data_IF_477082709834
#
_entry.id   IF_477082709834
#
_cell.length_a   1.000
_cell.length_b   1.000
_cell.length_c   1.000
_cell.angle_alpha   90.00
_cell.angle_beta   90.00
_cell.angle_gamma   90.00
#
_symmetry.space_group_name_H-M   'P 1'
#
loop_
_entity.id
_entity.type
_entity.pdbx_description
1 polymer ?
#
# COMPACT_ATOMS: atom_id res chain seq x y z
N UNK A 1 3.94 7.69 6.21
CA UNK A 1 5.22 7.31 6.04
C UNK A 1 6.04 7.78 4.55
N UNK A 2 7.02 8.21 4.41
CA UNK A 2 7.55 8.91 3.51
C UNK A 2 8.43 8.21 2.89
N UNK A 3 8.39 8.06 1.39
CA UNK A 3 9.88 7.31 0.87
C UNK A 3 10.35 8.44 -0.14
N UNK A 4 10.66 9.40 0.67
CA UNK A 4 11.42 10.40 -0.34
C UNK A 4 10.84 11.38 -1.35
N UNK A 5 9.20 11.69 -0.08
CA UNK A 5 8.76 13.11 -0.39
C UNK A 5 7.13 12.35 -0.68
N UNK A 6 6.98 11.54 -0.91
CA UNK A 6 5.36 10.51 -1.11
C UNK A 6 4.64 10.51 0.40
N UNK A 7 3.26 10.71 0.37
CA UNK A 7 2.28 10.59 0.98
C UNK A 7 1.84 9.36 0.64
N UNK A 8 1.98 8.07 1.68
CA UNK A 8 1.07 7.12 1.53
C UNK A 8 0.17 6.66 2.46
N UNK A 9 -0.87 6.22 2.55
CA UNK A 9 -1.80 5.45 2.81
C UNK A 9 -1.29 3.90 3.25
N UNK A 10 -1.37 3.51 4.00
CA UNK A 10 -1.28 1.76 3.87
C UNK A 10 -2.39 1.27 4.80
N UNK A 11 -2.93 -0.15 4.01
CA UNK A 11 -4.26 -0.55 4.17
C UNK A 11 -3.88 -2.11 4.83
N UNK A 12 -3.80 -2.09 6.05
CA UNK A 12 -3.67 -3.85 6.64
C UNK A 12 -5.20 -4.36 6.02
N UNK A 13 -4.96 -5.36 4.81
CA UNK A 13 -5.77 -6.01 4.14
C UNK A 13 -5.35 -7.75 4.13
N UNK A 14 -4.81 -7.91 5.10
CA UNK A 14 -4.49 -9.77 5.55
C UNK A 14 -5.75 -10.11 6.08
N UNK A 15 -6.60 -9.56 6.56
CA UNK A 15 -7.91 -10.13 7.57
C UNK A 15 -8.73 -10.10 6.91
N UNK A 16 -9.37 -8.54 6.15
CA UNK A 16 -10.47 -8.60 5.56
C UNK A 16 -9.77 -7.17 4.16
N UNK A 17 -10.17 -8.21 2.93
CA UNK A 17 -9.72 -7.52 1.68
C UNK A 17 -10.61 -5.85 1.46
N UNK A 18 -9.43 -5.63 1.30
CA UNK A 18 -9.62 -4.34 0.64
C UNK A 18 -9.23 -3.53 -0.77
N UNK A 19 -10.41 -3.64 -1.75
CA UNK A 19 -10.37 -3.70 -3.06
C UNK A 19 -11.33 -2.41 -3.22
N UNK A 20 -11.09 -0.93 -3.22
CA UNK A 20 -11.51 0.29 -3.28
C UNK A 20 -12.05 0.84 -4.72
N UNK A 21 -13.02 0.78 -5.31
CA UNK A 21 -13.24 0.87 -7.06
C UNK A 21 -12.39 2.67 -7.87
N UNK A 22 -12.15 2.58 -8.57
CA UNK A 22 -11.39 3.52 -8.66
C UNK A 22 -11.86 4.93 -8.43
N UNK A 23 -13.01 5.11 -8.33
CA UNK A 23 -13.42 6.02 -8.20
C UNK A 23 -13.30 6.39 -6.46
N UNK A 24 -13.54 5.27 -6.01
CA UNK A 24 -13.71 5.48 -4.45
C UNK A 24 -11.91 5.39 -4.40
N UNK A 25 -10.64 5.22 -4.65
CA UNK A 25 -9.50 5.56 -5.07
C UNK A 25 -9.65 6.95 -5.19
N UNK A 26 -10.22 7.22 -6.04
CA UNK A 26 -10.06 8.78 -6.28
C UNK A 26 -10.50 9.60 -5.29
N UNK A 27 -11.37 9.57 -4.85
CA UNK A 27 -12.20 10.16 -3.74
C UNK A 27 -11.35 10.18 -2.56
N UNK A 28 -10.57 9.21 -2.37
CA UNK A 28 -9.65 9.01 -0.56
C UNK A 28 -8.39 9.58 -1.15
N UNK A 29 -8.04 9.91 -2.35
CA UNK A 29 -6.84 10.62 -2.80
C UNK A 29 -6.75 11.92 -2.87
N UNK A 30 -8.34 12.34 -3.52
CA UNK A 30 -8.26 13.83 -2.99
C UNK A 30 -7.78 14.93 -1.84
N UNK A 31 -6.80 14.99 -1.99
CA UNK A 31 -6.25 16.37 -0.63
C UNK A 31 -6.98 17.32 -0.37
N UNK A 32 -8.17 18.07 -1.30
CA UNK A 32 -9.12 19.05 -0.83
C UNK A 32 -10.51 18.40 -0.28
N UNK A 33 -10.90 17.25 -0.66
CA UNK A 33 -12.15 16.65 0.24
C UNK A 33 -11.98 14.87 0.82
N UNK A 34 -10.79 14.49 0.74
CA UNK A 34 -10.53 13.33 1.24
C UNK A 34 -9.35 13.53 2.07
N UNK A 35 -8.65 11.81 2.37
CA UNK A 35 -7.29 11.93 3.26
C UNK A 35 -6.21 12.39 2.42
N UNK A 36 -6.19 12.21 1.38
CA UNK A 36 -5.52 12.84 0.28
C UNK A 36 -4.07 12.04 0.50
N UNK A 37 -3.11 11.16 -0.60
CA UNK A 37 -2.04 10.74 -0.55
C UNK A 37 -1.72 10.90 -2.39
N UNK A 38 -0.22 10.53 -2.34
CA UNK A 38 0.38 10.41 -3.56
C UNK A 38 -0.11 8.75 -4.15
N UNK A 39 0.22 7.60 -3.33
CA UNK A 39 -0.49 6.19 -3.39
C UNK A 39 -0.80 5.60 -2.29
N UNK A 40 -1.74 4.96 -2.38
CA UNK A 40 -2.53 3.72 -1.55
C UNK A 40 -2.26 2.42 -1.79
N UNK A 41 -1.61 2.19 -0.33
CA UNK A 41 -1.25 0.61 -0.19
C UNK A 41 -2.13 -0.34 0.16
N UNK A 42 -2.01 -1.52 -0.51
CA UNK A 42 -3.46 -2.59 0.34
C UNK A 42 -1.57 -3.80 0.96
N UNK A 43 -1.92 -4.16 2.35
CA UNK A 43 -1.24 -5.45 2.23
C UNK A 43 -1.78 -6.42 2.73
N UNK A 44 -2.26 -7.51 1.32
CA UNK A 44 -3.15 -8.32 1.24
C UNK A 44 -2.26 -9.96 1.13
N UNK A 45 -3.45 -10.81 1.59
CA UNK A 45 -2.46 -12.36 1.77
C UNK A 45 -1.94 -12.72 0.33
N UNK A 46 -0.47 -13.41 0.88
CA UNK A 46 0.50 -14.03 -0.53
C UNK A 46 -0.21 -15.56 -0.58
N UNK A 47 0.09 -15.81 -1.56
CA UNK A 47 0.24 -17.16 -1.88
C UNK A 47 1.37 -18.16 -1.81
N UNK A 48 2.55 -17.26 -1.91
CA UNK A 48 3.88 -18.01 -1.93
C UNK A 48 4.67 -16.86 -1.79
N UNK A 49 4.74 -15.93 -0.88
CA UNK A 49 5.45 -15.04 -0.41
C UNK A 49 4.89 -14.40 1.22
N UNK A 50 5.32 -13.73 1.89
CA UNK A 50 5.11 -12.76 3.20
C UNK A 50 3.73 -12.28 3.65
N UNK A 51 3.48 -11.78 1.78
CA UNK A 51 2.57 -10.93 1.78
C UNK A 51 2.20 -10.41 0.17
N UNK A 52 1.20 -9.82 -0.01
CA UNK A 52 1.24 -9.19 -1.69
C UNK A 52 0.52 -7.50 -1.37
N UNK A 53 1.55 -6.90 -2.47
CA UNK A 53 1.44 -5.16 -1.86
C UNK A 53 0.57 -5.25 -3.58
N UNK A 54 -0.74 -4.88 -3.13
CA UNK A 54 -1.55 -4.26 -4.19
C UNK A 54 -1.25 -2.27 -3.96
N UNK A 55 -1.32 -1.65 -5.33
CA UNK A 55 -0.86 -0.27 -4.75
C UNK A 55 -1.75 0.79 -6.03
N UNK A 56 -2.83 1.52 -5.44
CA UNK A 56 -3.90 2.21 -6.37
C UNK A 56 -3.09 4.11 -5.65
N UNK A 57 -2.61 4.66 -7.56
CA UNK A 57 -2.81 6.07 -7.44
C UNK A 57 -3.80 6.95 -6.87
N UNK A 58 -3.48 8.29 -6.65
CA UNK A 58 -4.76 9.12 -6.49
C UNK A 58 -5.69 9.46 -7.26
N UNK A 59 -5.13 9.16 -8.77
CA UNK A 59 -6.19 9.38 -9.78
C UNK A 59 -7.07 7.96 -9.75
N UNK A 60 -7.25 6.70 -9.16
CA UNK A 60 -8.02 5.69 -9.07
C UNK A 60 -7.02 4.16 -9.77
N UNK A 61 -5.55 4.56 -10.58
CA UNK A 61 -5.67 3.84 -11.32
C UNK A 61 -4.39 2.89 -10.47
N UNK A 62 -4.43 1.39 -10.53
CA UNK A 62 -3.56 0.35 -10.34
C UNK A 62 -2.22 0.73 -10.90
N UNK A 63 -0.90 0.24 -9.91
CA UNK A 63 0.42 0.50 -10.49
C UNK A 63 0.70 -1.12 -10.31
N UNK A 64 1.93 -1.74 -10.47
CA UNK A 64 2.30 -2.89 -10.13
C UNK A 64 3.39 -3.19 -9.28
N UNK A 65 4.46 -1.99 -9.48
CA UNK A 65 5.31 -1.44 -8.22
C UNK A 65 5.58 -0.09 -8.19
N UNK A 66 5.83 0.30 -7.06
CA UNK A 66 6.27 1.21 -6.59
C UNK A 66 7.81 1.10 -5.74
N UNK A 67 8.99 1.24 -6.03
CA UNK A 67 10.29 0.86 -5.37
C UNK A 67 9.87 1.40 -4.01
N UNK A 68 9.58 2.64 -4.31
CA UNK A 68 9.42 3.72 -2.23
C UNK A 68 8.35 2.65 -1.32
N UNK A 69 7.28 2.70 -2.27
CA UNK A 69 6.08 1.65 -1.46
C UNK A 69 7.06 0.32 -1.14
N UNK A 70 7.71 -0.35 -1.83
CA UNK A 70 8.19 -1.75 -1.62
C UNK A 70 9.36 -1.26 0.02
N UNK A 71 9.78 -0.21 -0.44
CA UNK A 71 10.98 -0.22 1.23
C UNK A 71 10.23 -0.23 2.10
N UNK A 72 9.06 0.86 2.02
CA UNK A 72 8.01 1.49 3.38
C UNK A 72 7.35 0.52 3.96
N UNK A 73 6.41 -0.68 3.42
CA UNK A 73 6.19 -1.77 3.41
C UNK A 73 7.23 -2.96 4.15
N UNK A 74 7.94 -3.68 3.43
CA UNK A 74 9.28 -4.28 4.03
C UNK A 74 9.58 -3.99 4.97
N UNK A 75 9.70 -2.80 5.60
CA UNK A 75 10.33 -2.16 6.85
C UNK A 75 9.02 -2.76 8.09
N UNK A 76 7.89 -2.22 7.53
CA UNK A 76 6.71 -2.19 8.35
C UNK A 76 6.52 -4.00 8.69
N UNK A 77 6.72 -4.81 7.35
CA UNK A 77 6.52 -6.40 8.36
C UNK A 77 7.79 -6.72 8.57
N UNK A 78 9.09 -6.55 8.78
CA UNK A 78 9.69 -6.46 9.72
C UNK A 78 9.62 -6.31 10.71
N UNK A 79 9.65 -5.02 10.93
CA UNK A 79 8.75 -4.86 12.57
C UNK A 79 7.91 -5.35 13.26
N UNK A 80 6.86 -5.71 12.42
CA UNK A 80 6.13 -6.28 13.05
C UNK A 80 5.49 -8.20 13.20
N UNK A 81 6.83 -8.53 12.49
CA UNK A 81 6.88 -9.98 12.11
C UNK A 81 8.05 -10.12 13.67
N UNK A 82 8.97 -9.07 13.48
CA UNK A 82 10.18 -9.25 14.46
C UNK A 82 11.39 -10.71 13.05
N UNK A 83 11.12 -10.67 12.09
CA UNK A 83 12.31 -11.05 11.38
C UNK A 83 13.19 -10.57 10.61
N UNK A 84 14.20 -10.96 10.37
CA UNK A 84 15.26 -9.87 9.36
C UNK A 84 15.31 -9.99 7.72
N UNK A 85 14.39 -11.16 7.26
CA UNK A 85 14.04 -11.39 5.79
C UNK A 85 12.12 -11.36 5.47
N UNK A 86 11.63 -10.36 4.53
CA UNK A 86 10.64 -10.67 4.38
C UNK A 86 10.66 -11.07 2.83
N UNK A 87 9.52 -11.36 2.09
CA UNK A 87 9.27 -11.60 0.86
C UNK A 87 7.78 -11.16 0.33
N UNK A 88 7.93 -9.94 -0.28
CA UNK A 88 6.34 -9.34 -0.98
C UNK A 88 6.76 -9.12 -2.55
N UNK A 89 5.04 -10.15 -2.99
CA UNK A 89 4.38 -10.11 -4.29
C UNK A 89 3.97 -9.11 -4.96
#
# INVERSE_FOLDING_TARGET
MNGAGNDFVVVNALERPFRPTEDQARALGDKATGPGFDQMIGIEPSHGADAFMRVWNADGGMVETCGNALRCVGWLLLQSTGRDEVRID
#
